data_IF_197710924975
#
_entry.id   IF_197710924975
#
_cell.length_a   1.000
_cell.length_b   1.000
_cell.length_c   1.000
_cell.angle_alpha   90.00
_cell.angle_beta   90.00
_cell.angle_gamma   90.00
#
_symmetry.space_group_name_H-M   'P 1'
#
loop_
_entity.id
_entity.type
_entity.pdbx_description
1 polymer ?
#
# COMPACT_ATOMS: atom_id res chain seq x y z
N UNK A 1 -9.29 8.21 16.26
CA UNK A 1 -9.63 9.36 17.33
C UNK A 1 -8.66 10.41 17.09
N UNK A 2 -7.49 10.31 16.77
CA UNK A 2 -6.56 11.08 17.17
C UNK A 2 -5.87 11.78 15.47
N UNK A 3 -5.76 11.01 14.55
CA UNK A 3 -5.50 11.13 13.32
C UNK A 3 -6.66 11.93 12.77
N UNK A 4 -7.87 11.45 12.94
CA UNK A 4 -9.35 12.20 12.06
C UNK A 4 -9.11 13.66 12.78
N UNK A 5 -8.37 13.91 13.81
CA UNK A 5 -8.35 15.11 14.21
C UNK A 5 -7.14 16.70 13.51
N UNK A 6 -6.15 15.95 13.34
CA UNK A 6 -4.81 16.63 12.05
C UNK A 6 -5.14 16.01 11.04
N UNK A 7 -5.99 15.54 10.56
CA UNK A 7 -6.15 15.52 9.05
C UNK A 7 -7.27 16.82 8.61
N UNK A 8 -7.96 17.25 9.15
CA UNK A 8 -9.54 17.54 8.97
C UNK A 8 -9.41 19.11 8.67
N UNK A 9 -8.46 20.00 9.37
CA UNK A 9 -8.10 21.02 8.87
C UNK A 9 -8.10 21.87 7.02
N UNK A 10 -7.48 20.90 6.98
CA UNK A 10 -7.67 20.92 5.33
C UNK A 10 -9.19 20.63 4.32
N UNK A 11 -9.96 21.32 4.58
CA UNK A 11 -11.37 21.30 3.36
C UNK A 11 -10.75 22.16 2.29
N UNK A 12 -9.34 22.24 1.82
CA UNK A 12 -8.98 22.98 0.53
C UNK A 12 -7.66 22.22 -0.06
N UNK A 13 -8.13 21.02 -0.75
CA UNK A 13 -7.91 20.09 -1.74
C UNK A 13 -8.17 18.81 -1.89
N UNK A 14 -9.51 18.24 -1.62
CA UNK A 14 -9.67 16.99 -2.64
C UNK A 14 -10.02 16.54 -3.89
N UNK A 15 -8.89 17.23 -4.52
CA UNK A 15 -8.53 17.31 -6.29
C UNK A 15 -7.63 16.30 -6.35
N UNK A 16 -7.99 14.89 -7.14
CA UNK A 16 -7.20 14.42 -7.43
C UNK A 16 -5.42 14.79 -8.08
N UNK A 17 -4.83 14.16 -7.41
CA UNK A 17 -3.13 14.77 -7.69
C UNK A 17 -2.81 14.10 -8.84
N UNK A 18 -2.22 14.64 -9.75
CA UNK A 18 -1.20 14.32 -11.46
C UNK A 18 -0.35 14.61 -11.13
N UNK A 19 0.24 14.87 -9.83
CA UNK A 19 1.64 15.29 -9.93
C UNK A 19 2.77 13.96 -9.78
N UNK A 20 3.66 13.92 -10.68
CA UNK A 20 4.57 12.45 -10.57
C UNK A 20 5.25 13.16 -9.19
N UNK A 21 5.21 13.93 -8.69
CA UNK A 21 6.09 14.35 -7.27
C UNK A 21 5.51 13.29 -5.98
N UNK A 22 3.78 13.50 -5.96
CA UNK A 22 3.11 12.47 -4.94
C UNK A 22 3.30 11.15 -5.59
N UNK A 23 3.26 10.77 -6.62
CA UNK A 23 3.31 9.29 -6.87
C UNK A 23 4.54 8.81 -6.21
N UNK A 24 5.77 9.68 -6.56
CA UNK A 24 7.24 9.52 -6.04
C UNK A 24 7.31 9.34 -4.77
N UNK A 25 6.30 10.30 -3.78
CA UNK A 25 6.27 10.11 -2.36
C UNK A 25 5.54 8.80 -2.06
N UNK A 26 4.43 8.47 -2.42
CA UNK A 26 3.88 8.00 -2.19
C UNK A 26 4.51 6.42 -2.32
N UNK A 27 5.26 5.96 -3.61
CA UNK A 27 6.43 4.78 -3.43
C UNK A 27 7.53 5.08 -2.56
N UNK A 28 7.93 6.11 -2.02
CA UNK A 28 9.07 6.43 -1.16
C UNK A 28 8.49 5.48 0.26
N UNK A 29 7.02 6.27 0.71
CA UNK A 29 6.24 5.95 2.09
C UNK A 29 6.26 3.99 2.13
N UNK A 30 6.10 3.42 0.91
CA UNK A 30 5.83 1.80 1.27
C UNK A 30 7.07 1.31 0.73
N UNK A 31 8.45 2.02 0.60
CA UNK A 31 9.18 0.89 -0.27
C UNK A 31 10.03 -0.24 0.90
N UNK A 32 9.85 0.72 2.31
CA UNK A 32 11.07 -0.05 3.18
C UNK A 32 9.60 -1.18 4.51
N UNK A 33 8.56 -1.09 3.50
CA UNK A 33 7.45 -2.19 4.39
C UNK A 33 7.43 -3.29 3.61
N UNK A 34 7.88 -4.10 4.57
CA UNK A 34 7.69 -5.46 4.27
C UNK A 34 6.40 -6.24 3.99
N UNK A 35 5.51 -6.22 4.82
CA UNK A 35 4.17 -6.70 4.66
C UNK A 35 3.29 -5.94 4.33
N UNK A 36 2.21 -6.17 3.08
CA UNK A 36 1.24 -4.89 2.95
C UNK A 36 -0.23 -5.99 3.03
N UNK A 37 -1.50 -5.14 3.61
CA UNK A 37 -2.68 -6.03 3.68
C UNK A 37 -3.23 -6.11 2.60
N UNK A 38 -4.06 -6.85 1.77
CA UNK A 38 -4.27 -6.80 0.94
C UNK A 38 -5.83 -7.40 1.58
N UNK A 39 -6.41 -6.95 0.60
CA UNK A 39 -8.16 -6.42 1.00
C UNK A 39 -9.26 -6.93 -0.47
N UNK A 40 -9.32 -7.98 -0.78
CA UNK A 40 -10.41 -8.45 -1.73
C UNK A 40 -12.19 -8.82 -1.10
N UNK A 41 -13.04 -8.78 -1.96
CA UNK A 41 -14.23 -8.94 -1.51
C UNK A 41 -14.86 -10.63 -1.82
N UNK A 42 -15.01 -11.29 -1.06
CA UNK A 42 -15.77 -12.69 -0.76
C UNK A 42 -17.27 -12.43 -1.87
N UNK A 43 -17.52 -13.91 -1.95
CA UNK A 43 -18.70 -13.98 -2.89
C UNK A 43 -20.25 -13.51 -2.44
N UNK A 44 -19.94 -12.82 -0.79
CA UNK A 44 -20.97 -12.35 -0.16
C UNK A 44 -20.82 -10.78 0.16
N UNK A 45 -20.26 -10.26 -0.58
CA UNK A 45 -19.65 -9.10 -0.76
C UNK A 45 -19.26 -8.44 0.47
N UNK A 46 -18.78 -9.91 1.51
CA UNK A 46 -17.54 -9.39 2.71
C UNK A 46 -16.28 -8.51 2.28
N UNK A 47 -15.48 -7.99 3.07
CA UNK A 47 -14.17 -7.54 2.71
C UNK A 47 -13.82 -8.19 3.73
N UNK A 48 -12.36 -9.30 3.16
CA UNK A 48 -11.24 -9.58 3.59
C UNK A 48 -10.24 -9.35 3.41
N UNK A 49 -9.29 -8.55 4.51
CA UNK A 49 -7.94 -8.43 4.53
C UNK A 49 -7.18 -9.25 5.24
N UNK A 50 -5.93 -9.72 4.46
CA UNK A 50 -4.84 -10.28 4.89
C UNK A 50 -3.64 -9.78 4.45
N UNK A 51 -2.74 -10.12 5.77
CA UNK A 51 -0.78 -9.92 5.60
C UNK A 51 -0.39 -10.58 4.14
N UNK A 52 0.06 -9.56 3.38
CA UNK A 52 0.82 -10.71 2.11
C UNK A 52 2.57 -9.65 2.00
N UNK A 53 3.88 -10.54 1.93
CA UNK A 53 4.48 -10.33 1.59
C UNK A 53 5.16 -9.41 0.15
N UNK A 54 5.25 -7.99 0.15
CA UNK A 54 5.32 -7.07 -0.82
C UNK A 54 6.82 -7.59 -1.32
N UNK A 55 6.89 -7.92 -2.55
CA UNK A 55 7.98 -7.78 -2.81
C UNK A 55 9.06 -6.54 -3.79
N UNK A 56 7.86 -6.08 -4.79
CA UNK A 56 8.16 -4.89 -5.67
C UNK A 56 6.98 -3.77 -6.04
N UNK A 57 7.30 -2.76 -6.22
CA UNK A 57 6.88 -1.39 -7.03
C UNK A 57 7.48 -1.35 -8.25
N UNK A 58 7.02 -1.55 -9.00
CA UNK A 58 7.45 -0.92 -10.50
C UNK A 58 7.44 0.78 -10.47
N UNK A 59 8.29 1.31 -11.22
CA UNK A 59 8.15 2.41 -11.79
C UNK A 59 6.79 3.14 -11.75
N UNK A 60 5.96 2.41 -12.73
CA UNK A 60 4.21 2.43 -13.20
C UNK A 60 3.56 2.23 -11.85
N UNK A 61 4.04 1.58 -10.86
CA UNK A 61 2.68 1.31 -9.66
C UNK A 61 2.12 0.35 -9.76
N UNK A 62 2.90 -0.64 -10.70
CA UNK A 62 2.17 -2.37 -10.27
C UNK A 62 3.20 -2.83 -9.18
N UNK A 63 2.10 -3.26 -8.04
CA UNK A 63 2.52 -4.14 -6.78
C UNK A 63 3.09 -5.60 -7.17
N UNK A 64 3.80 -6.44 -7.24
CA UNK A 64 3.92 -8.03 -7.20
C UNK A 64 4.07 -8.34 -5.81
N UNK A 65 3.21 -9.74 -5.78
CA UNK A 65 3.33 -10.85 -4.76
C UNK A 65 3.73 -11.84 -5.19
N UNK A 66 4.00 -13.12 -4.44
CA UNK A 66 3.84 -14.41 -4.90
C UNK A 66 2.52 -15.07 -4.21
N UNK A 67 2.22 -15.87 -4.82
CA UNK A 67 0.67 -16.39 -3.96
C UNK A 67 0.78 -17.83 -4.63
N UNK A 68 0.03 -18.89 -3.73
CA UNK A 68 -0.44 -20.00 -4.29
C UNK A 68 -1.80 -19.59 -5.86
N UNK A 69 -1.53 -20.25 -6.80
CA UNK A 69 -2.85 -20.53 -7.92
C UNK A 69 -4.13 -20.59 -7.11
N UNK A 70 -4.08 -21.88 -6.35
CA UNK A 70 -5.12 -22.46 -5.60
C UNK A 70 -5.81 -21.38 -4.52
N UNK A 71 -4.96 -20.83 -4.27
CA UNK A 71 -5.57 -19.76 -2.69
C UNK A 71 -7.21 -19.01 -2.59
N UNK A 72 -7.81 -18.96 -1.75
CA UNK A 72 -9.24 -18.86 -2.19
C UNK A 72 -9.10 -17.06 -1.93
N UNK A 73 -8.00 -16.23 -1.82
CA UNK A 73 -7.70 -14.85 -2.45
C UNK A 73 -8.03 -14.82 -3.86
N UNK A 74 -7.02 -16.14 -4.63
CA UNK A 74 -7.48 -15.87 -6.17
C UNK A 74 -8.85 -16.31 -6.17
N UNK A 75 -9.45 -16.68 -6.55
CA UNK A 75 -10.87 -17.42 -6.24
C UNK A 75 -11.88 -16.10 -5.89
N UNK A 76 -11.88 -15.33 -5.08
CA UNK A 76 -12.41 -14.11 -5.20
C UNK A 76 -11.58 -13.02 -6.46
N UNK A 77 -10.41 -12.29 -6.32
CA UNK A 77 -9.77 -12.02 -7.78
C UNK A 77 -10.52 -12.31 -8.47
N UNK A 78 -10.43 -12.96 -9.34
CA UNK A 78 -11.29 -13.92 -10.42
C UNK A 78 -12.72 -13.68 -10.65
N UNK A 79 -13.45 -13.25 -9.10
CA UNK A 79 -15.25 -12.78 -9.61
C UNK A 79 -14.66 -11.17 -9.69
N UNK A 80 -14.14 -10.36 -8.65
CA UNK A 80 -14.52 -9.03 -8.81
C UNK A 80 -12.29 -9.06 -8.13
N UNK A 81 -11.89 -8.15 -9.16
CA UNK A 81 -10.54 -8.29 -9.45
C UNK A 81 -9.95 -6.72 -8.65
N UNK A 82 -10.81 -5.86 -8.03
CA UNK A 82 -11.38 -4.52 -7.12
C UNK A 82 -10.79 -4.68 -5.97
N UNK A 83 -9.19 -4.41 -6.00
CA UNK A 83 -8.78 -4.44 -4.77
C UNK A 83 -8.40 -3.35 -3.69
N UNK A 84 -8.05 -3.64 -2.86
CA UNK A 84 -7.08 -2.69 -1.75
C UNK A 84 -5.86 -2.79 -1.33
N UNK A 85 -4.65 -2.22 -0.83
CA UNK A 85 -3.77 -2.57 -0.47
C UNK A 85 -3.46 -1.69 0.49
N UNK A 86 -3.02 -1.85 1.71
CA UNK A 86 -2.76 -0.78 2.56
C UNK A 86 -1.56 -1.03 2.88
N UNK A 87 -0.60 -0.12 3.51
CA UNK A 87 0.61 -0.03 4.31
C UNK A 87 0.92 0.73 5.36
N UNK A 88 1.37 0.43 6.22
CA UNK A 88 1.38 1.20 7.83
C UNK A 88 2.84 1.02 8.22
N UNK A 89 2.90 2.52 8.57
CA UNK A 89 4.46 2.23 9.34
C UNK A 89 3.98 3.21 10.70
N UNK A 90 3.72 2.53 11.44
CA UNK A 90 3.20 3.43 12.73
C UNK A 90 4.28 4.23 13.31
N UNK A 91 5.24 3.69 13.72
CA UNK A 91 6.64 4.50 14.10
C UNK A 91 6.86 5.76 13.47
N UNK A 92 6.45 5.79 12.15
CA UNK A 92 6.82 7.00 11.46
C UNK A 92 4.82 7.84 11.17
N UNK A 93 3.98 7.26 12.12
CA UNK A 93 2.78 7.34 11.49
C UNK A 93 2.74 7.65 10.00
N UNK A 94 2.83 7.21 9.07
CA UNK A 94 2.21 6.97 7.60
C UNK A 94 1.71 5.53 7.07
N UNK A 95 0.63 5.97 6.71
CA UNK A 95 -0.55 4.99 6.38
C UNK A 95 -0.24 5.59 5.12
N UNK A 96 -0.62 4.34 3.90
CA UNK A 96 -0.92 4.34 2.69
C UNK A 96 -2.08 3.37 2.28
N UNK A 97 -2.57 3.68 1.45
CA UNK A 97 -3.85 2.92 0.99
C UNK A 97 -3.89 3.05 -0.31
N UNK A 98 -3.99 1.87 -1.00
CA UNK A 98 -4.19 1.96 -2.56
C UNK A 98 -5.10 1.15 -3.16
N UNK A 99 -5.59 1.39 -4.32
CA UNK A 99 -6.57 0.98 -4.89
C UNK A 99 -6.44 0.69 -6.38
N UNK A 100 -7.05 -0.76 -7.22
CA UNK A 100 -6.30 -1.03 -7.90
C UNK A 100 -7.12 -2.38 -8.79
N UNK A 101 -6.90 -3.04 -9.88
CA UNK A 101 -6.62 -4.05 -10.16
C UNK A 101 -5.88 -5.51 -10.12
N UNK A 102 -6.73 -6.43 -9.11
CA UNK A 102 -5.20 -7.39 -9.72
C UNK A 102 -5.50 -8.79 -10.45
N UNK A 103 -4.39 -9.29 -10.85
CA UNK A 103 -4.63 -10.16 -11.93
C UNK A 103 -3.78 -11.49 -11.43
N UNK A 104 -4.23 -12.63 -11.74
CA UNK A 104 -3.01 -13.90 -11.05
C UNK A 104 -2.28 -14.15 -12.68
N UNK A 105 -0.78 -13.92 -12.43
CA UNK A 105 0.02 -14.13 -13.26
C UNK A 105 1.29 -15.07 -13.26
N UNK A 106 0.95 -16.13 -14.61
CA UNK A 106 1.96 -17.06 -14.58
C UNK A 106 3.14 -17.20 -15.09
N UNK A 107 4.13 -15.66 -14.95
CA UNK A 107 5.04 -15.56 -15.33
C UNK A 107 6.35 -16.07 -14.98
N UNK A 108 7.37 -17.00 -15.52
CA UNK A 108 8.30 -17.91 -15.20
C UNK A 108 9.72 -16.47 -14.71
N UNK A 109 9.55 -15.92 -16.08
CA UNK A 109 10.57 -14.92 -15.97
C UNK A 109 10.69 -14.12 -14.77
N UNK A 110 9.33 -13.15 -14.65
CA UNK A 110 8.58 -12.42 -13.38
C UNK A 110 9.28 -12.99 -12.51
N UNK A 111 8.92 -14.22 -12.36
CA UNK A 111 9.15 -14.82 -10.87
C UNK A 111 10.40 -15.33 -10.48
N UNK A 112 11.12 -15.56 -11.53
CA UNK A 112 12.79 -15.59 -11.38
C UNK A 112 13.26 -14.43 -11.14
N UNK A 113 13.00 -13.05 -11.53
CA UNK A 113 13.32 -11.86 -11.29
C UNK A 113 13.44 -11.28 -10.12
N UNK A 114 11.98 -12.03 -8.89
CA UNK A 114 11.76 -11.41 -7.62
C UNK A 114 11.79 -12.62 -6.86
N UNK A 115 12.47 -13.44 -7.48
CA UNK A 115 12.53 -15.01 -6.34
C UNK A 115 13.34 -14.42 -5.36
N UNK A 116 13.57 -14.95 -4.47
CA UNK A 116 14.38 -15.33 -3.33
C UNK A 116 14.04 -16.54 -2.27
N UNK A 117 15.62 -17.12 -1.71
CA UNK A 117 15.28 -18.36 -1.24
C UNK A 117 14.71 -18.81 -0.24
N UNK A 118 14.15 -17.79 0.61
CA UNK A 118 13.48 -17.80 1.80
C UNK A 118 11.71 -18.49 1.42
N UNK A 119 11.50 -17.85 0.13
CA UNK A 119 10.34 -18.54 -0.43
C UNK A 119 10.19 -19.94 -0.67
N UNK A 120 11.15 -20.66 -0.63
CA UNK A 120 11.09 -22.07 -0.57
C UNK A 120 10.61 -22.95 0.73
N UNK A 121 10.28 -21.58 1.89
CA UNK A 121 9.35 -22.26 3.00
C UNK A 121 7.56 -22.29 2.04
N UNK A 122 7.50 -21.77 1.33
CA UNK A 122 6.05 -22.12 0.75
C UNK A 122 5.60 -22.48 -0.39
N UNK A 123 7.20 -22.43 -1.31
CA UNK A 123 6.96 -23.35 -2.60
C UNK A 123 8.20 -23.99 -2.61
N UNK A 124 8.22 -25.72 -1.85
CA UNK A 124 8.88 -26.24 -2.00
C UNK A 124 9.53 -26.55 -3.14
N UNK A 125 8.90 -27.05 -4.43
CA UNK A 125 9.01 -26.82 -5.87
C UNK A 125 9.53 -25.89 -6.29
N UNK A 126 10.11 -24.78 -5.73
CA UNK A 126 10.99 -23.33 -5.75
C UNK A 126 9.88 -22.93 -6.75
N UNK A 127 10.79 -22.27 -8.10
CA UNK A 127 10.41 -21.89 -9.35
C UNK A 127 9.80 -22.86 -10.23
N UNK A 128 9.44 -23.74 -9.89
CA UNK A 128 9.08 -25.14 -10.89
C UNK A 128 7.82 -25.65 -9.96
N UNK A 129 7.30 -24.90 -8.75
CA UNK A 129 6.32 -25.43 -7.85
C UNK A 129 4.92 -25.43 -8.87
N UNK A 130 4.19 -25.87 -8.85
CA UNK A 130 2.61 -26.12 -9.96
C UNK A 130 2.52 -24.81 -9.76
N UNK A 131 1.86 -24.53 -8.64
CA UNK A 131 1.06 -23.62 -7.51
C UNK A 131 1.68 -22.22 -7.79
N UNK A 132 3.07 -22.05 -7.85
CA UNK A 132 3.47 -20.67 -7.70
C UNK A 132 3.15 -19.92 -9.03
N UNK A 133 2.27 -18.71 -8.30
CA UNK A 133 2.03 -17.69 -9.28
C UNK A 133 2.49 -16.44 -8.90
N UNK A 134 2.62 -15.39 -9.25
CA UNK A 134 2.54 -13.85 -9.18
C UNK A 134 1.12 -12.93 -9.06
N UNK A 135 0.60 -12.40 -7.74
CA UNK A 135 -0.36 -11.06 -8.40
C UNK A 135 0.31 -10.23 -8.18
N UNK A 136 -0.13 -10.11 -10.07
CA UNK A 136 0.23 -8.08 -10.19
C UNK A 136 -0.89 -7.77 -9.42
N UNK A 137 -0.92 -6.53 -9.03
CA UNK A 137 -1.95 -5.41 -8.45
C UNK A 137 -1.35 -3.82 -9.32
N UNK A 138 -2.12 -3.38 -10.72
CA UNK A 138 -2.06 -1.95 -11.14
C UNK A 138 -3.14 -1.74 -10.22
N UNK A 139 -1.89 -0.46 -9.87
CA UNK A 139 -2.38 0.40 -8.86
C UNK A 139 -3.03 1.41 -9.79
N UNK A 140 -4.92 2.07 -9.34
CA UNK A 140 -5.45 2.90 -10.39
C UNK A 140 -5.65 4.41 -9.20
N UNK A 141 -5.71 3.86 -7.96
CA UNK A 141 -5.38 5.88 -7.38
C UNK A 141 -4.41 4.98 -5.49
N UNK A 142 -4.21 5.89 -5.05
CA UNK A 142 -2.99 5.76 -3.81
C UNK A 142 -3.66 7.14 -2.61
N UNK A 143 -4.15 7.18 -1.90
CA UNK A 143 -4.56 7.99 -0.69
C UNK A 143 -3.27 7.62 0.69
N UNK A 144 -2.51 9.01 0.74
CA UNK A 144 -1.75 9.05 1.94
C UNK A 144 -1.65 9.61 3.06
N UNK A 145 -1.19 9.05 4.13
CA UNK A 145 -1.03 10.08 5.84
C UNK A 145 0.27 10.22 6.10
N UNK A 146 0.52 11.13 5.55
CA UNK A 146 2.51 11.62 6.22
C UNK A 146 1.96 12.69 7.50
N UNK A 147 2.74 11.89 8.52
CA UNK A 147 2.69 13.30 9.55
C UNK A 147 4.25 14.17 9.11
N UNK A 148 3.40 15.20 8.42
CA UNK A 148 4.76 16.38 7.82
C UNK A 148 5.25 16.81 9.14
N UNK A 149 6.69 16.02 9.65
CA UNK A 149 7.25 17.04 10.28
C UNK A 149 8.56 15.63 10.85
N UNK A 150 10.17 16.52 10.12
CA UNK A 150 11.06 15.96 10.99
C UNK A 150 11.27 16.36 12.56
N UNK A 151 11.55 15.54 13.13
CA UNK A 151 11.75 15.54 15.12
C UNK A 151 11.69 16.91 15.41
N UNK A 152 12.37 18.20 14.65
CA UNK A 152 12.77 19.44 15.31
C UNK A 152 11.67 20.06 15.09
N UNK A 153 10.75 19.89 13.67
CA UNK A 153 9.49 20.71 13.30
C UNK A 153 8.27 20.04 14.41
N UNK A 154 8.20 18.58 14.71
CA UNK A 154 7.36 18.36 15.79
C UNK A 154 7.70 18.81 17.01
N UNK A 155 9.26 19.16 17.76
CA UNK A 155 9.74 19.28 19.07
C UNK A 155 8.73 20.95 18.80
N UNK A 156 8.71 21.69 18.12
CA UNK A 156 8.40 22.77 17.45
C UNK A 156 7.08 22.92 17.65
N UNK A 157 6.55 22.36 17.14
CA UNK A 157 4.89 22.12 16.77
C UNK A 157 4.24 21.65 18.67
N UNK A 158 4.88 20.63 19.18
CA UNK A 158 4.93 20.82 20.12
C UNK A 158 4.99 21.81 21.64
N UNK A 159 6.23 22.40 21.59
CA UNK A 159 6.12 23.78 22.09
C UNK A 159 4.97 24.93 22.07
N UNK A 160 4.94 25.13 20.64
CA UNK A 160 3.79 25.88 20.42
C UNK A 160 2.57 25.84 20.77
N UNK A 161 2.18 24.36 20.50
CA UNK A 161 0.85 23.71 20.71
C UNK A 161 0.38 24.05 22.37
N UNK A 162 1.30 23.47 23.07
CA UNK A 162 1.73 23.86 24.67
C UNK A 162 1.48 25.41 25.00
N UNK A 163 1.71 26.31 23.96
CA UNK A 163 1.27 27.81 24.44
C UNK A 163 0.05 28.36 23.64
N UNK A 164 -0.64 26.95 23.06
CA UNK A 164 -2.21 27.51 22.87
C UNK A 164 -2.11 27.24 21.07
N UNK A 165 -1.24 27.49 20.40
CA UNK A 165 -1.41 27.49 18.93
C UNK A 165 -1.71 25.84 18.44
N UNK A 166 -2.48 25.93 18.32
CA UNK A 166 -2.84 24.65 17.92
C UNK A 166 -2.89 23.77 16.94
N UNK A 167 -2.76 24.99 15.83
CA UNK A 167 -2.61 24.54 14.09
C UNK A 167 -1.09 24.29 13.87
N UNK A 168 -0.80 23.79 14.37
CA UNK A 168 1.16 23.64 13.81
C UNK A 168 1.61 21.89 14.13
N UNK A 169 0.14 21.03 14.37
CA UNK A 169 0.48 19.60 14.41
C UNK A 169 -0.67 18.72 13.34
N UNK A 170 -0.23 19.38 11.75
CA UNK A 170 -1.42 19.32 10.74
C UNK A 170 0.02 17.90 9.94
N UNK A 171 -0.90 17.55 9.76
CA UNK A 171 -0.31 16.10 9.06
C UNK A 171 -0.85 16.21 7.28
N UNK A 172 -0.02 15.82 6.32
CA UNK A 172 -0.70 15.26 5.13
C UNK A 172 -1.82 14.46 4.34
N UNK A 173 -2.38 14.73 3.96
CA UNK A 173 -4.11 13.57 3.62
C UNK A 173 -3.54 13.74 2.21
N UNK A 174 -3.65 13.51 0.70
CA UNK A 174 -4.01 13.64 -0.94
C UNK A 174 -4.16 12.18 -1.16
N UNK A 175 -5.15 12.33 -2.23
CA UNK A 175 -5.30 11.05 -3.28
C UNK A 175 -4.44 11.60 -4.57
N UNK A 176 -3.83 11.13 -4.83
CA UNK A 176 -3.41 10.19 -5.91
C UNK A 176 -3.41 9.52 -7.19
N UNK A 177 -3.76 9.85 -8.31
CA UNK A 177 -3.72 8.92 -9.41
C UNK A 177 -2.35 8.19 -10.10
N UNK A 178 -2.76 7.04 -10.24
CA UNK A 178 -2.09 6.09 -11.15
C UNK A 178 -2.44 5.41 -12.37
N UNK A 179 -1.54 6.32 -13.53
CA UNK A 179 -1.94 5.76 -14.90
C UNK A 179 -1.46 4.75 -15.59
#
# INVERSE_FOLDING_TARGET
FILHLVYNNSTSKMSLSRDPKDKNHVLSMIKHIQFAMLTTTDKENNLHSRPMAYKQVEKDGELWFFTRADSHKVGEIKKNNHVNVTFSDPSKQNYVSMCGKAELIRDKQKAKELWSDYLKAWFPGGLDDPELALLRIDVEGAEYWDSASNLMTRAVGYVKAALGDANILEGENRKVNFP
#
